data_IF_485686102210
#
_entry.id   IF_485686102210
#
_cell.length_a   1.000
_cell.length_b   1.000
_cell.length_c   1.000
_cell.angle_alpha   90.00
_cell.angle_beta   90.00
_cell.angle_gamma   90.00
#
_symmetry.space_group_name_H-M   'P 1'
#
loop_
_entity.id
_entity.type
_entity.pdbx_description
1 polymer ?
#
# COMPACT_ATOMS: atom_id res chain seq x y z
N UNK A 1 -2.46 25.68 -3.26
CA UNK A 1 -2.34 24.19 -3.55
C UNK A 1 -2.09 23.54 -2.29
N UNK A 2 -2.51 22.84 -1.96
CA UNK A 2 -2.64 21.67 -0.76
C UNK A 2 -1.67 20.25 -1.09
N UNK A 3 -1.13 19.56 -0.60
CA UNK A 3 -0.18 18.22 -0.57
C UNK A 3 -1.51 17.21 -0.20
N UNK A 4 -2.07 16.67 -0.62
CA UNK A 4 -2.70 15.09 -0.01
C UNK A 4 -1.39 13.83 -0.03
N UNK A 5 -1.93 13.33 1.51
CA UNK A 5 -1.27 12.05 1.26
C UNK A 5 -1.74 10.72 1.27
N UNK A 6 -1.44 9.88 1.07
CA UNK A 6 -1.86 8.58 1.34
C UNK A 6 -0.92 7.50 1.70
N UNK A 7 -1.34 6.10 2.54
CA UNK A 7 -0.27 5.31 2.31
C UNK A 7 -0.76 4.15 1.92
N UNK A 8 -0.47 3.19 1.45
CA UNK A 8 -0.97 1.98 0.84
C UNK A 8 0.10 1.03 1.04
N UNK A 9 -0.04 0.11 2.23
CA UNK A 9 0.12 -0.86 2.78
C UNK A 9 0.36 -1.98 2.30
N UNK A 10 0.89 -3.19 1.76
CA UNK A 10 0.95 -4.15 0.74
C UNK A 10 1.70 -5.38 2.08
N UNK A 11 1.19 -6.43 2.22
CA UNK A 11 1.88 -7.41 3.54
C UNK A 11 2.07 -8.65 2.01
N UNK A 12 2.87 -9.05 2.01
CA UNK A 12 3.56 -10.24 0.85
C UNK A 12 4.57 -11.13 1.19
N UNK A 13 5.16 -12.00 1.24
CA UNK A 13 6.20 -13.03 1.47
C UNK A 13 6.88 -12.43 0.39
N UNK A 14 6.46 -12.18 -0.83
CA UNK A 14 7.79 -11.53 -1.49
C UNK A 14 7.08 -10.52 -2.46
N UNK A 15 7.70 -9.25 -2.94
CA UNK A 15 7.16 -8.51 -3.62
C UNK A 15 8.02 -7.22 -4.62
N UNK A 16 7.44 -7.25 -5.78
CA UNK A 16 8.42 -6.68 -6.66
C UNK A 16 7.89 -4.91 -6.54
N UNK A 17 8.60 -4.50 -5.27
CA UNK A 17 8.38 -2.56 -5.00
C UNK A 17 8.32 -1.78 -6.17
N UNK A 18 9.34 -2.37 -7.15
CA UNK A 18 9.69 -1.53 -8.29
C UNK A 18 8.62 -0.98 -9.35
N UNK A 19 7.91 -2.31 -9.39
CA UNK A 19 6.51 -2.89 -10.44
C UNK A 19 5.63 -2.51 -9.53
N UNK A 20 5.24 -2.57 -8.38
CA UNK A 20 3.87 -1.78 -7.31
C UNK A 20 4.25 -0.52 -7.95
N UNK A 21 5.24 0.56 -7.86
CA UNK A 21 5.60 1.97 -7.69
C UNK A 21 5.23 2.14 -9.22
N UNK A 22 5.71 1.44 -10.47
CA UNK A 22 5.49 2.04 -11.93
C UNK A 22 3.74 1.51 -12.38
N UNK A 23 3.35 0.80 -11.67
CA UNK A 23 1.69 0.42 -11.82
C UNK A 23 1.27 1.59 -10.74
N UNK A 24 1.11 2.14 -9.45
CA UNK A 24 0.30 2.99 -9.37
C UNK A 24 0.81 4.23 -9.83
N UNK A 25 1.98 4.45 -10.27
CA UNK A 25 2.54 5.86 -11.23
C UNK A 25 1.51 5.83 -12.40
N UNK A 26 0.79 4.93 -13.19
CA UNK A 26 0.47 4.61 -14.29
C UNK A 26 -0.99 4.85 -14.06
N UNK A 27 -1.28 4.40 -13.17
CA UNK A 27 -2.93 4.54 -13.10
C UNK A 27 -3.37 5.94 -12.74
N UNK A 28 -1.94 6.64 -11.91
CA UNK A 28 -2.37 8.15 -11.45
C UNK A 28 -2.45 8.65 -12.40
N UNK A 29 -1.40 8.50 -13.46
CA UNK A 29 -1.10 9.52 -14.55
C UNK A 29 -2.03 9.53 -15.41
N UNK A 30 -3.33 8.01 -15.66
CA UNK A 30 -4.28 7.96 -16.48
C UNK A 30 -5.66 8.18 -16.01
N UNK A 31 -5.46 8.51 -14.93
CA UNK A 31 -7.03 9.03 -14.05
C UNK A 31 -6.99 10.47 -13.51
N UNK A 32 -5.51 10.85 -12.82
CA UNK A 32 -6.23 12.38 -12.76
C UNK A 32 -6.04 13.38 -13.82
N UNK A 33 -6.87 14.78 -13.30
CA UNK A 33 -7.04 15.73 -14.21
C UNK A 33 -5.45 16.62 -14.23
N UNK A 34 -5.55 16.63 -15.42
CA UNK A 34 -4.24 17.33 -16.21
C UNK A 34 -3.01 18.37 -15.16
N UNK A 35 -3.78 18.90 -14.75
CA UNK A 35 -3.29 20.09 -13.65
C UNK A 35 -3.12 19.80 -12.15
N UNK A 36 -3.02 18.21 -12.04
CA UNK A 36 -2.46 17.65 -10.91
C UNK A 36 -1.60 17.00 -11.08
N UNK A 37 -0.20 17.39 -9.81
CA UNK A 37 0.89 16.40 -9.97
C UNK A 37 0.74 15.05 -8.70
N UNK A 38 1.28 14.03 -9.30
CA UNK A 38 1.26 12.83 -8.46
C UNK A 38 2.95 12.48 -8.55
N UNK A 39 2.92 11.94 -7.35
CA UNK A 39 4.38 10.83 -7.04
C UNK A 39 4.31 10.19 -6.18
N UNK A 40 4.46 8.61 -6.80
CA UNK A 40 4.34 7.46 -6.20
C UNK A 40 6.10 7.14 -6.15
N UNK A 41 6.00 6.90 -4.52
CA UNK A 41 7.37 6.27 -4.14
C UNK A 41 7.61 4.94 -3.34
N UNK A 42 8.36 3.93 -3.43
CA UNK A 42 8.28 2.94 -2.25
C UNK A 42 8.57 3.59 -1.13
N UNK A 43 7.73 3.22 -0.10
CA UNK A 43 7.71 3.32 1.51
C UNK A 43 9.01 2.27 2.08
N UNK A 44 8.70 2.33 3.47
CA UNK A 44 9.96 1.70 4.50
C UNK A 44 9.02 -0.05 4.01
N UNK A 45 10.57 -0.95 4.29
CA UNK A 45 9.92 -2.66 4.46
C UNK A 45 10.15 -2.62 5.70
N UNK A 46 8.94 -3.40 6.43
CA UNK A 46 9.09 -3.81 7.87
C UNK A 46 8.55 -5.02 8.06
N UNK A 47 9.06 -6.39 8.22
CA UNK A 47 9.02 -7.62 8.79
C UNK A 47 8.12 -7.40 10.00
N UNK A 48 7.14 -8.46 9.83
CA UNK A 48 6.21 -8.47 10.61
C UNK A 48 6.35 -10.13 11.64
N UNK A 49 6.32 -10.06 12.64
CA UNK A 49 6.14 -11.85 13.43
C UNK A 49 5.18 -12.32 13.06
N UNK A 50 4.46 -13.53 13.44
CA UNK A 50 3.29 -13.88 12.86
C UNK A 50 2.24 -13.02 13.85
N UNK A 51 2.56 -13.20 15.22
CA UNK A 51 1.57 -12.40 16.02
C UNK A 51 1.40 -11.00 15.48
N UNK A 52 2.36 -10.22 15.20
CA UNK A 52 2.60 -8.96 14.97
C UNK A 52 1.53 -8.74 13.52
N UNK A 53 1.43 -9.36 12.54
CA UNK A 53 0.61 -9.89 11.63
C UNK A 53 -0.49 -10.31 11.38
N UNK A 54 -1.15 -11.06 12.49
CA UNK A 54 -2.44 -11.44 13.12
C UNK A 54 -2.91 -10.01 13.46
N UNK A 55 -2.52 -9.50 14.63
CA UNK A 55 -2.58 -7.95 14.73
C UNK A 55 -2.89 -6.80 14.06
N UNK A 56 -2.16 -6.41 13.16
CA UNK A 56 -2.01 -5.80 11.80
C UNK A 56 -3.28 -5.99 10.94
N UNK A 57 -3.64 -7.23 10.61
CA UNK A 57 -4.29 -7.71 9.47
C UNK A 57 -5.92 -6.89 10.60
N UNK A 58 -5.82 -7.54 11.49
CA UNK A 58 -7.13 -7.81 12.04
C UNK A 58 -7.67 -6.18 12.43
N UNK A 59 -6.80 -5.03 12.52
CA UNK A 59 -6.84 -4.10 12.92
C UNK A 59 -7.00 -2.80 11.78
N UNK A 60 -6.36 -3.37 10.24
CA UNK A 60 -5.84 -2.67 9.10
C UNK A 60 -7.25 -2.60 8.25
N UNK A 61 -7.22 -4.30 8.09
CA UNK A 61 -8.00 -4.66 7.02
C UNK A 61 -9.39 -5.34 7.62
N UNK A 62 -9.54 -5.40 8.45
CA UNK A 62 -10.90 -5.94 9.50
C UNK A 62 -11.19 -7.36 9.35
N UNK A 63 -9.73 -7.87 8.85
CA UNK A 63 -10.25 -9.18 8.47
C UNK A 63 -9.16 -10.28 9.74
N UNK A 64 -10.57 -10.98 10.74
CA UNK A 64 -10.31 -11.53 11.70
C UNK A 64 -9.70 -12.55 11.77
N UNK A 65 -8.92 -13.60 12.52
CA UNK A 65 -8.17 -15.00 12.32
C UNK A 65 -9.67 -15.92 11.92
N UNK A 66 -11.21 -15.62 12.07
CA UNK A 66 -12.33 -16.32 11.96
C UNK A 66 -12.69 -16.41 10.80
N UNK A 67 -12.34 -15.34 9.78
CA UNK A 67 -12.16 -14.82 8.40
C UNK A 67 -11.29 -14.77 7.72
N UNK A 68 -10.14 -15.44 8.01
CA UNK A 68 -8.60 -15.50 7.64
C UNK A 68 -8.12 -17.39 7.05
N UNK A 69 -9.13 -18.08 7.94
CA UNK A 69 -9.02 -19.41 7.83
C UNK A 69 -10.47 -20.25 6.96
#
# INVERSE_FOLDING_TARGET
MQKFTFSVDIVATDLDRDSVVDTLRSCLSENLPGDVHANVKAGEVKAFSEQGYKVWRARVTGVTAEQAG
#
